data_IF_365249445233
#
_entry.id   IF_365249445233
#
_cell.length_a   1.000
_cell.length_b   1.000
_cell.length_c   1.000
_cell.angle_alpha   90.00
_cell.angle_beta   90.00
_cell.angle_gamma   90.00
#
_symmetry.space_group_name_H-M   'P 1'
#
loop_
_entity.id
_entity.type
_entity.pdbx_description
1 polymer ?
#
# COMPACT_ATOMS: atom_id res chain seq x y z
N UNK A 1 19.73 -6.32 -11.27
CA UNK A 1 19.59 -5.01 -11.52
C UNK A 1 20.44 -4.14 -12.08
N UNK A 2 20.59 -3.37 -12.78
CA UNK A 2 21.23 -2.32 -13.35
C UNK A 2 21.70 -0.92 -12.18
N UNK A 3 21.04 -0.66 -11.06
CA UNK A 3 20.81 -0.07 -9.60
C UNK A 3 21.76 -0.50 -8.79
N UNK A 4 22.98 0.20 -8.27
CA UNK A 4 23.51 -0.51 -7.50
C UNK A 4 22.98 -0.31 -6.07
N UNK A 5 23.50 -0.86 -5.21
CA UNK A 5 22.52 -0.64 -3.53
C UNK A 5 22.77 0.93 -3.30
N UNK A 6 24.05 1.85 -2.98
CA UNK A 6 24.16 2.62 -2.93
C UNK A 6 23.27 3.93 -3.36
N UNK A 7 22.89 3.24 -4.85
CA UNK A 7 22.07 4.47 -5.56
C UNK A 7 20.85 4.74 -4.73
N UNK A 8 20.38 3.16 -4.62
CA UNK A 8 18.77 3.15 -4.18
C UNK A 8 18.49 3.58 -2.74
N UNK A 9 19.41 3.35 -1.74
CA UNK A 9 19.59 3.89 -0.72
C UNK A 9 19.80 5.65 -0.66
N UNK A 10 20.82 5.95 -1.18
CA UNK A 10 20.89 7.01 -1.96
C UNK A 10 19.34 7.72 -1.93
N UNK A 11 18.57 7.63 -2.80
CA UNK A 11 17.39 8.09 -3.36
C UNK A 11 16.20 7.69 -2.46
N UNK A 12 16.14 6.72 -1.36
CA UNK A 12 15.41 6.62 -0.60
C UNK A 12 15.42 7.22 0.64
N UNK A 13 16.82 7.46 0.89
CA UNK A 13 17.02 8.90 2.15
C UNK A 13 16.69 10.18 1.99
N UNK A 14 17.10 10.63 0.21
CA UNK A 14 16.27 11.58 -0.53
C UNK A 14 14.99 11.75 -0.32
N UNK A 15 13.68 10.91 -0.68
CA UNK A 15 12.32 10.64 -0.45
C UNK A 15 12.17 10.64 0.73
N UNK A 16 12.59 10.01 2.18
CA UNK A 16 12.21 10.02 3.09
C UNK A 16 12.56 11.42 3.71
N UNK A 17 13.66 12.19 3.39
CA UNK A 17 13.97 13.58 4.07
C UNK A 17 12.65 14.60 3.78
N UNK A 18 12.83 14.34 1.82
CA UNK A 18 11.76 15.66 1.18
C UNK A 18 10.44 15.04 1.98
N UNK A 19 9.99 14.02 2.28
CA UNK A 19 8.32 13.64 3.24
C UNK A 19 8.57 14.50 4.64
N UNK A 20 9.86 14.34 5.40
CA UNK A 20 10.10 15.15 6.51
C UNK A 20 9.75 16.61 6.39
N UNK A 21 10.86 17.34 5.71
CA UNK A 21 10.88 18.65 5.37
C UNK A 21 9.13 18.90 4.90
N UNK A 22 8.83 18.24 3.94
CA UNK A 22 7.31 18.48 3.37
C UNK A 22 6.38 18.70 4.21
N UNK A 23 5.75 17.52 5.38
CA UNK A 23 5.03 17.63 5.70
C UNK A 23 5.43 17.90 7.44
N UNK A 24 6.84 18.19 7.86
CA UNK A 24 7.13 18.40 9.28
C UNK A 24 6.98 17.24 10.07
N UNK A 25 6.97 16.09 9.70
CA UNK A 25 6.92 14.85 10.62
C UNK A 25 7.54 13.53 10.12
N UNK A 26 8.15 12.57 10.92
CA UNK A 26 8.04 11.76 10.18
C UNK A 26 6.77 10.95 9.97
N UNK A 27 7.16 9.53 8.77
CA UNK A 27 5.97 8.95 8.20
C UNK A 27 5.37 7.49 9.33
N UNK A 28 3.83 8.19 9.18
CA UNK A 28 3.44 7.01 9.99
C UNK A 28 3.10 5.41 9.60
N UNK A 29 3.53 5.51 7.96
CA UNK A 29 3.10 4.20 7.31
C UNK A 29 3.94 4.60 6.09
N UNK A 30 4.44 3.14 5.83
CA UNK A 30 5.69 3.38 4.50
C UNK A 30 5.40 1.83 3.73
N UNK A 31 5.21 1.95 2.49
CA UNK A 31 5.14 1.04 1.18
C UNK A 31 5.56 1.62 0.02
N UNK A 32 5.89 1.11 -1.23
CA UNK A 32 6.35 1.10 -2.25
C UNK A 32 5.60 0.70 -3.38
N UNK A 33 5.75 1.67 -4.28
CA UNK A 33 4.87 1.95 -5.47
C UNK A 33 5.47 0.60 -6.45
N UNK A 34 4.64 -0.02 -7.13
CA UNK A 34 4.87 -1.21 -7.77
C UNK A 34 5.35 -2.22 -6.52
N UNK A 35 5.34 -2.18 -5.29
CA UNK A 35 5.29 -3.10 -4.62
C UNK A 35 7.03 -3.33 -4.74
N UNK A 36 8.13 -2.39 -4.48
CA UNK A 36 9.31 -2.03 -4.64
C UNK A 36 9.82 -2.10 -3.41
N UNK A 37 9.25 -2.12 -2.64
CA UNK A 37 9.55 -2.29 -0.87
C UNK A 37 9.75 -3.95 -0.46
N UNK A 38 9.01 -4.77 -1.09
CA UNK A 38 9.41 -6.38 -0.84
C UNK A 38 11.11 -6.34 -1.32
N UNK A 39 11.45 -5.68 -2.31
CA UNK A 39 12.91 -6.09 -2.84
C UNK A 39 14.40 -6.19 -1.49
N UNK A 40 14.97 -6.93 -1.67
CA UNK A 40 15.79 -6.80 -0.46
C UNK A 40 17.04 -5.62 -0.48
N UNK A 41 17.17 -4.98 -1.28
CA UNK A 41 18.06 -3.40 -0.97
C UNK A 41 16.91 -2.39 -0.41
N UNK A 42 15.73 -2.60 -0.76
CA UNK A 42 14.66 -1.95 0.18
C UNK A 42 14.68 -2.15 1.64
N UNK A 43 14.29 -3.75 1.83
CA UNK A 43 14.23 -4.21 3.03
C UNK A 43 15.59 -3.92 3.82
N UNK A 44 16.83 -4.20 3.71
CA UNK A 44 18.16 -3.50 4.35
C UNK A 44 17.97 -2.26 4.19
N UNK A 45 17.75 -1.11 3.63
CA UNK A 45 17.53 0.03 4.10
C UNK A 45 16.62 0.74 5.44
N UNK A 46 15.27 -0.01 5.15
CA UNK A 46 14.28 -0.08 6.08
C UNK A 46 14.86 0.07 7.97
N UNK A 47 15.70 -1.52 7.67
CA UNK A 47 16.28 -2.36 8.80
C UNK A 47 17.21 -1.15 9.24
N UNK A 48 18.13 -0.44 8.45
CA UNK A 48 19.14 0.41 8.48
C UNK A 48 19.17 1.74 9.29
N UNK A 49 17.81 2.33 8.99
CA UNK A 49 17.33 3.84 8.54
C UNK A 49 16.45 3.57 10.05
N UNK A 50 15.72 2.54 10.67
CA UNK A 50 14.95 2.74 11.95
C UNK A 50 15.24 1.11 12.49
N UNK A 51 16.25 1.40 12.93
CA UNK A 51 17.30 0.69 14.05
C UNK A 51 16.07 -0.10 15.27
N UNK A 52 16.67 -1.04 16.17
CA UNK A 52 15.92 -1.51 17.47
C UNK A 52 15.83 -0.04 18.38
N UNK A 53 14.77 -0.13 18.94
CA UNK A 53 13.86 1.34 19.93
C UNK A 53 13.63 2.45 19.11
N UNK A 54 13.90 2.79 17.92
CA UNK A 54 13.78 3.78 17.37
C UNK A 54 11.62 3.49 16.76
N UNK A 55 11.73 5.18 16.62
CA UNK A 55 10.28 5.32 16.39
C UNK A 55 10.21 4.36 14.76
N UNK A 56 9.07 3.69 14.17
CA UNK A 56 8.93 2.78 13.06
C UNK A 56 7.64 3.14 12.33
N UNK A 57 7.77 3.60 10.97
CA UNK A 57 6.78 3.38 10.28
C UNK A 57 6.14 1.89 11.09
N UNK A 58 5.02 2.01 10.58
CA UNK A 58 4.19 0.86 10.09
C UNK A 58 4.44 0.35 8.22
N UNK A 59 4.32 -0.48 8.12
CA UNK A 59 4.43 -0.91 6.92
C UNK A 59 3.59 -1.68 6.12
N UNK A 60 3.19 -1.50 4.40
CA UNK A 60 2.39 -2.38 3.98
C UNK A 60 3.14 -3.89 3.69
N UNK A 61 2.17 -4.96 4.66
CA UNK A 61 2.46 -6.61 4.64
C UNK A 61 2.45 -6.88 2.99
N UNK A 62 2.33 -8.07 2.84
CA UNK A 62 2.40 -9.32 1.49
C UNK A 62 0.72 -9.16 1.57
N UNK A 63 0.33 -9.22 0.12
CA UNK A 63 -1.46 -10.15 -0.14
C UNK A 63 -1.31 -10.88 0.41
N UNK A 64 -2.71 -11.35 0.38
CA UNK A 64 -3.41 -12.76 0.43
C UNK A 64 -3.38 -13.64 -0.61
N UNK A 65 -3.01 -14.48 0.02
CA UNK A 65 -2.96 -15.53 -1.16
C UNK A 65 -4.23 -15.62 -1.74
N UNK A 66 -4.63 -15.02 -2.98
CA UNK A 66 -6.12 -14.88 -3.73
C UNK A 66 -5.28 -15.78 -5.00
N UNK A 67 -6.12 -15.87 -5.97
CA UNK A 67 -6.19 -16.48 -7.45
C UNK A 67 -5.82 -14.85 -8.25
N UNK A 68 -4.50 -15.53 -9.09
CA UNK A 68 -4.33 -14.58 -10.52
C UNK A 68 -3.12 -14.52 -10.40
N UNK A 69 -2.72 -14.23 -11.38
CA UNK A 69 -0.74 -14.46 -11.82
C UNK A 69 -0.38 -12.84 -10.97
N UNK A 70 -1.60 -11.71 -11.34
CA UNK A 70 -0.50 -10.49 -10.61
C UNK A 70 -0.29 -11.02 -8.73
N UNK A 71 -1.99 -11.00 -8.25
CA UNK A 71 -1.54 -11.21 -6.63
C UNK A 71 -0.30 -12.42 -6.36
N UNK A 72 -0.17 -13.61 -7.17
CA UNK A 72 0.80 -14.58 -7.27
C UNK A 72 2.52 -13.67 -7.41
N UNK A 73 2.59 -12.87 -8.53
CA UNK A 73 4.14 -12.34 -8.77
C UNK A 73 4.38 -11.38 -7.41
N UNK A 74 3.19 -10.66 -6.91
CA UNK A 74 3.63 -10.25 -5.80
C UNK A 74 3.78 -10.81 -4.48
N UNK A 75 2.82 -11.82 -4.19
CA UNK A 75 3.25 -12.31 -3.63
C UNK A 75 4.49 -13.65 -3.29
N UNK A 76 5.31 -13.63 -4.10
CA UNK A 76 6.29 -13.92 -4.54
C UNK A 76 7.71 -13.08 -4.18
N UNK A 77 7.39 -11.75 -5.15
CA UNK A 77 8.44 -10.93 -4.50
C UNK A 77 8.28 -10.16 -2.97
N UNK A 78 7.34 -10.72 -2.51
CA UNK A 78 6.84 -10.28 -0.77
C UNK A 78 7.28 -11.92 0.20
N UNK A 79 8.36 -12.80 -0.63
CA UNK A 79 8.26 -13.58 0.32
C UNK A 79 8.93 -12.93 1.01
N UNK A 80 9.13 -13.74 2.25
CA UNK A 80 9.66 -13.40 3.96
C UNK A 80 9.56 -11.72 4.08
N UNK A 81 8.97 -11.29 3.35
CA UNK A 81 8.93 -10.24 3.66
C UNK A 81 8.78 -9.85 5.08
N UNK A 82 7.08 -9.82 5.43
CA UNK A 82 6.59 -9.90 6.45
C UNK A 82 7.32 -10.51 8.17
N UNK A 83 7.83 -11.59 7.43
CA UNK A 83 8.58 -12.28 8.70
C UNK A 83 9.49 -11.84 8.97
N UNK A 84 10.44 -11.03 8.17
CA UNK A 84 11.96 -10.64 8.73
C UNK A 84 11.66 -8.96 8.62
N UNK A 85 10.61 -8.42 8.63
CA UNK A 85 9.98 -7.25 8.93
C UNK A 85 10.01 -6.89 10.94
N UNK A 86 8.84 -8.05 10.79
CA UNK A 86 8.02 -8.45 12.19
C UNK A 86 9.17 -8.47 12.73
N UNK A 87 10.13 -9.81 13.02
CA UNK A 87 11.20 -10.29 13.56
C UNK A 87 12.79 -8.51 13.80
N UNK A 88 12.97 -8.21 12.64
CA UNK A 88 13.14 -6.68 12.94
C UNK A 88 12.65 -5.52 13.72
N UNK A 89 11.48 -6.26 13.99
CA UNK A 89 10.17 -5.01 14.78
C UNK A 89 9.45 -3.71 14.30
N UNK A 90 8.87 -4.01 12.87
CA UNK A 90 7.92 -3.05 12.78
C UNK A 90 6.53 -3.75 12.80
N UNK A 91 5.68 -2.59 12.82
CA UNK A 91 4.23 -3.36 12.72
C UNK A 91 4.03 -3.46 11.14
N UNK A 92 3.57 -4.81 11.20
CA UNK A 92 3.23 -5.32 9.26
C UNK A 92 1.61 -4.98 9.58
N UNK A 93 1.33 -4.14 8.55
CA UNK A 93 0.10 -4.55 8.33
C UNK A 93 -0.58 -4.94 6.69
N UNK A 94 -1.43 -6.48 7.35
CA UNK A 94 -1.68 -7.42 6.32
C UNK A 94 -3.04 -8.09 6.51
N UNK A 95 -3.66 -8.86 5.93
CA UNK A 95 -3.08 -8.67 4.47
C UNK A 95 -3.44 -7.74 3.44
N UNK A 96 -2.47 -7.56 2.10
CA UNK A 96 -3.03 -6.41 1.16
C UNK A 96 -4.37 -7.36 0.31
N UNK A 97 -5.42 -6.20 0.15
CA UNK A 97 -6.45 -6.54 -0.62
C UNK A 97 -6.41 -5.09 -1.67
N UNK A 98 -7.29 -5.44 -2.63
CA UNK A 98 -7.65 -4.32 -3.42
C UNK A 98 -6.78 -4.63 -4.51
N UNK A 99 -6.19 -5.80 -4.77
CA UNK A 99 -5.68 -6.44 -6.24
C UNK A 99 -6.86 -6.69 -7.28
N UNK A 100 -7.13 -6.13 -8.05
CA UNK A 100 -8.06 -6.38 -9.14
C UNK A 100 -7.38 -6.10 -10.98
N UNK A 101 -8.25 -6.03 -11.41
CA UNK A 101 -7.78 -6.27 -12.97
C UNK A 101 -8.51 -4.36 -13.35
N UNK A 102 -7.66 -3.65 -13.42
CA UNK A 102 -8.18 -2.12 -13.60
C UNK A 102 -8.70 -1.87 -14.82
N UNK A 103 -8.25 -2.80 -15.51
CA UNK A 103 -9.52 -2.44 -16.97
C UNK A 103 -10.72 -3.38 -17.31
N UNK A 104 -10.92 -3.81 -15.76
CA UNK A 104 -12.36 -3.99 -15.61
C UNK A 104 -13.06 -3.39 -14.11
N UNK A 105 -13.08 -1.59 -14.37
CA UNK A 105 -13.45 -0.90 -13.39
C UNK A 105 -14.99 -1.46 -12.69
N UNK A 106 -15.98 -1.81 -13.11
CA UNK A 106 -16.81 -2.71 -12.84
C UNK A 106 -16.77 -3.60 -11.41
N UNK A 107 -15.52 -3.93 -11.67
CA UNK A 107 -14.95 -5.06 -10.34
C UNK A 107 -15.25 -4.29 -9.12
N UNK A 108 -14.75 -3.15 -9.26
CA UNK A 108 -14.29 -2.21 -7.55
C UNK A 108 -14.72 -2.46 -7.07
N UNK A 109 -15.97 -2.15 -6.78
CA UNK A 109 -17.29 -2.25 -5.76
C UNK A 109 -17.33 -3.87 -5.19
N UNK A 110 -17.26 -4.49 -5.77
CA UNK A 110 -17.42 -6.18 -5.17
C UNK A 110 -15.83 -6.59 -4.64
N UNK A 111 -14.76 -6.19 -5.24
CA UNK A 111 -13.32 -5.65 -4.35
C UNK A 111 -13.31 -5.36 -3.08
N UNK A 112 -14.10 -4.10 -2.97
CA UNK A 112 -14.19 -3.54 -1.82
C UNK A 112 -15.06 -4.00 -0.75
N UNK A 113 -16.36 -4.60 -1.40
CA UNK A 113 -17.45 -4.98 -0.36
C UNK A 113 -17.02 -6.41 0.23
N UNK A 114 -16.23 -7.11 -0.45
CA UNK A 114 -15.12 -8.60 0.15
C UNK A 114 -14.33 -8.10 1.12
N UNK A 115 -13.07 -7.01 0.73
CA UNK A 115 -12.90 -6.45 1.96
C UNK A 115 -13.73 -5.69 2.90
N UNK A 116 -14.06 -5.27 2.87
CA UNK A 116 -15.42 -4.50 4.56
C UNK A 116 -15.92 -6.18 5.16
N UNK A 117 -16.12 -6.83 4.55
CA UNK A 117 -16.22 -8.10 4.76
C UNK A 117 -15.56 -9.30 5.80
N UNK A 118 -14.63 -8.86 5.04
CA UNK A 118 -13.25 -10.31 5.56
C UNK A 118 -12.11 -9.84 5.59
N UNK A 119 -11.43 -8.21 5.62
CA UNK A 119 -10.33 -8.04 6.14
C UNK A 119 -10.58 -7.90 7.46
N UNK A 120 -9.16 -8.61 7.90
CA UNK A 120 -9.05 -8.93 9.30
C UNK A 120 -8.39 -7.07 10.16
N UNK A 121 -8.44 -7.04 11.35
CA UNK A 121 -7.73 -5.74 11.65
C UNK A 121 -6.05 -5.72 11.33
N UNK A 122 -6.37 -4.45 11.02
CA UNK A 122 -4.58 -4.23 10.45
C UNK A 122 -4.43 -4.61 8.78
N UNK A 123 -5.99 -5.38 8.31
CA UNK A 123 -5.69 -5.46 6.89
C UNK A 123 -5.77 -4.84 6.03
N UNK A 124 -5.13 -3.86 5.13
CA UNK A 124 -4.90 -3.07 3.90
C UNK A 124 -5.79 -3.23 2.62
N UNK A 125 -6.48 -2.37 2.50
CA UNK A 125 -7.00 -2.06 0.56
C UNK A 125 -6.83 -1.37 0.23
N UNK A 126 -6.21 -1.47 -0.94
CA UNK A 126 -5.39 -0.67 -1.88
C UNK A 126 -6.38 0.06 -2.97
N UNK A 127 -5.93 0.82 -3.17
CA UNK A 127 -6.79 1.43 -4.42
C UNK A 127 -5.93 3.13 -4.50
N UNK A 128 -6.64 3.61 -6.02
CA UNK A 128 -5.84 4.72 -6.87
C UNK A 128 -7.54 6.15 -6.97
N UNK A 129 -7.79 6.31 -6.24
CA UNK A 129 -9.03 7.57 -6.26
C UNK A 129 -8.19 8.59 -6.77
N UNK A 130 -9.26 8.82 -7.57
CA UNK A 130 -8.82 10.83 -8.27
C UNK A 130 -9.58 10.86 -9.55
N UNK A 131 -9.66 12.33 -9.86
CA UNK A 131 -10.00 12.72 -11.22
C UNK A 131 -8.92 12.67 -12.42
N UNK A 132 -9.36 12.66 -13.14
CA UNK A 132 -8.69 12.29 -14.68
C UNK A 132 -8.48 13.98 -14.95
N UNK A 133 -7.37 14.35 -14.84
CA UNK A 133 -7.13 15.81 -15.20
C UNK A 133 -5.63 15.40 -16.34
N UNK A 134 -5.16 16.83 -16.94
CA UNK A 134 -4.24 16.52 -17.92
C UNK A 134 -3.14 15.99 -18.07
N UNK A 135 -2.35 16.15 -16.31
CA UNK A 135 -1.32 15.90 -15.72
C UNK A 135 -0.93 14.66 -15.43
N UNK A 136 -2.17 14.07 -15.31
CA UNK A 136 -2.25 12.44 -14.75
C UNK A 136 -2.28 11.87 -16.40
N UNK A 137 -3.15 12.17 -17.50
CA UNK A 137 -3.18 11.79 -18.80
C UNK A 137 -2.02 11.49 -19.25
N UNK A 138 -1.14 12.73 -19.02
CA UNK A 138 0.30 12.68 -19.71
C UNK A 138 1.30 11.91 -19.18
N UNK A 139 1.16 11.01 -18.27
CA UNK A 139 1.87 10.23 -16.88
C UNK A 139 1.69 9.08 -16.92
N UNK A 140 0.08 8.44 -16.80
CA UNK A 140 -0.08 7.18 -16.23
C UNK A 140 -1.29 7.02 -17.68
N UNK A 141 -1.19 5.44 -17.81
CA UNK A 141 -2.11 4.67 -18.45
C UNK A 141 -3.66 4.70 -17.25
N UNK A 142 -3.30 4.03 -16.23
CA UNK A 142 -4.12 4.00 -15.48
C UNK A 142 -5.46 4.74 -15.12
N UNK A 143 -6.09 5.56 -15.93
CA UNK A 143 -6.96 6.51 -15.67
C UNK A 143 -8.60 6.53 -15.34
N UNK A 144 -9.00 5.80 -16.33
CA UNK A 144 -10.48 5.87 -15.86
C UNK A 144 -11.44 5.35 -14.78
N UNK A 145 -10.83 4.35 -14.33
CA UNK A 145 -11.13 3.80 -13.01
C UNK A 145 -10.53 4.70 -12.02
N UNK A 146 -9.41 5.42 -11.74
CA UNK A 146 -9.34 6.59 -10.72
C UNK A 146 -10.79 7.28 -10.39
N UNK A 147 -11.44 7.74 -11.05
CA UNK A 147 -13.28 8.34 -10.69
C UNK A 147 -14.32 7.15 -10.93
N UNK A 148 -13.84 5.61 -10.98
CA UNK A 148 -15.06 4.88 -10.29
C UNK A 148 -14.71 4.66 -9.01
N UNK A 149 -12.96 4.65 -8.74
CA UNK A 149 -12.91 3.84 -7.78
C UNK A 149 -13.00 5.04 -6.43
N UNK A 150 -12.55 6.76 -6.87
CA UNK A 150 -13.32 7.98 -6.15
C UNK A 150 -14.64 7.80 -5.64
N UNK A 151 -15.52 7.56 -6.73
CA UNK A 151 -16.88 7.81 -6.92
C UNK A 151 -17.41 6.57 -5.75
N UNK A 152 -17.50 5.72 -6.08
CA UNK A 152 -17.70 4.70 -4.97
C UNK A 152 -17.07 4.69 -3.11
N UNK A 153 -15.80 5.24 -3.38
CA UNK A 153 -15.22 6.06 -1.97
C UNK A 153 -15.72 6.61 -1.25
N UNK A 154 -16.54 8.04 -2.38
CA UNK A 154 -17.08 9.04 -1.83
C UNK A 154 -18.79 8.32 -1.60
N UNK A 155 -19.30 7.63 -1.62
CA UNK A 155 -21.00 7.14 -1.93
C UNK A 155 -21.47 6.88 -0.51
N UNK A 156 -22.38 7.37 -0.20
CA UNK A 156 -22.86 7.01 0.83
C UNK A 156 -23.08 5.41 1.33
N UNK A 157 -23.35 4.75 -0.11
CA UNK A 157 -23.62 2.95 0.10
C UNK A 157 -22.20 2.41 0.59
N UNK A 158 -21.07 3.54 0.28
CA UNK A 158 -19.63 2.67 1.21
C UNK A 158 -19.97 2.81 2.63
N UNK A 159 -20.43 4.01 3.14
CA UNK A 159 -20.66 4.51 4.06
C UNK A 159 -21.69 3.52 5.22
N UNK A 160 -22.66 3.08 4.44
CA UNK A 160 -23.61 2.16 4.95
C UNK A 160 -22.83 0.29 4.81
N UNK A 161 -22.41 0.28 4.04
CA UNK A 161 -21.76 -0.89 4.15
C UNK A 161 -20.47 -1.20 5.10
N UNK A 162 -20.20 -0.27 5.60
CA UNK A 162 -18.97 -0.04 6.77
C UNK A 162 -20.05 0.19 8.27
N UNK A 163 -21.00 0.72 8.08
CA UNK A 163 -21.74 0.75 9.23
C UNK A 163 -22.83 -0.43 9.29
N UNK A 164 -22.64 -1.49 8.44
CA UNK A 164 -23.51 -2.89 8.48
C UNK A 164 -22.21 -3.59 8.95
N UNK A 165 -21.14 -3.53 8.19
CA UNK A 165 -20.28 -4.01 8.91
C UNK A 165 -19.85 -4.45 10.46
N UNK A 166 -20.39 -3.25 11.05
CA UNK A 166 -19.42 -2.78 12.22
C UNK A 166 -17.88 -2.26 12.24
N UNK A 167 -17.48 -1.95 10.53
CA UNK A 167 -16.07 -1.81 10.71
C UNK A 167 -15.80 -0.37 10.39
N UNK A 168 -14.72 -0.01 10.95
CA UNK A 168 -13.83 1.67 10.85
C UNK A 168 -12.94 1.33 10.03
N UNK A 169 -12.34 2.60 9.13
CA UNK A 169 -11.39 2.83 8.75
C UNK A 169 -10.73 3.71 9.91
N UNK A 170 -9.58 2.61 9.98
CA UNK A 170 -7.99 2.94 11.09
C UNK A 170 -7.90 4.32 10.45
N UNK A 171 -7.80 5.61 11.38
CA UNK A 171 -7.31 6.64 10.71
C UNK A 171 -5.32 5.88 10.78
N UNK A 172 -4.76 7.25 9.65
CA UNK A 172 -3.41 6.78 9.82
C UNK A 172 -2.55 6.93 11.00
N UNK A 173 -3.24 7.29 12.24
CA UNK A 173 -2.39 7.47 13.01
C UNK A 173 -1.85 6.33 13.96
N UNK A 174 -0.88 5.93 15.24
CA UNK A 174 -0.70 4.81 15.59
C UNK A 174 -1.06 4.62 17.22
#
# INVERSE_FOLDING_TARGET
>A
GRIGARHVHAELDAQYSRFVEALGRRPDFVDGHQHVHFLPVVRTWLCARFPEGADRPALRGAPALAAGAKVAAIAALAAGFNRSMQHAGFTVFQPLAGIYNWRQPEKFAAVLQAAVEGLPERGLFMCHPGHVDETLRARDMMQGVREVEFAALASDAFGASLARAGVEILDGKR
#
